data_IF_249290019094
#
_entry.id   IF_249290019094
#
_cell.length_a   1.000
_cell.length_b   1.000
_cell.length_c   1.000
_cell.angle_alpha   90.00
_cell.angle_beta   90.00
_cell.angle_gamma   90.00
#
_symmetry.space_group_name_H-M   'P 1'
#
loop_
_entity.id
_entity.type
_entity.pdbx_description
1 polymer ?
#
# COMPACT_ATOMS: atom_id res chain seq x y z
N UNK A 1 -11.76 -12.06 -5.64
CA UNK A 1 -11.55 -11.85 -4.11
C UNK A 1 -13.05 -12.00 -3.63
N UNK A 2 -14.18 -11.66 -4.20
CA UNK A 2 -15.72 -11.71 -3.61
C UNK A 2 -16.32 -13.63 -3.33
N UNK A 3 -15.69 -14.13 -4.20
CA UNK A 3 -16.05 -15.86 -3.22
C UNK A 3 -14.97 -15.97 -1.49
N UNK A 4 -14.15 -14.99 -1.71
CA UNK A 4 -13.22 -15.44 -0.63
C UNK A 4 -13.85 -14.47 0.91
N UNK A 5 -14.47 -13.27 0.31
CA UNK A 5 -15.41 -12.44 1.11
C UNK A 5 -16.66 -13.50 1.71
N UNK A 6 -17.34 -13.83 0.73
CA UNK A 6 -18.60 -14.70 0.86
C UNK A 6 -18.19 -16.11 1.67
N UNK A 7 -17.58 -16.76 1.50
CA UNK A 7 -16.72 -18.10 2.36
C UNK A 7 -16.43 -17.64 4.05
N UNK A 8 -15.61 -15.85 4.13
CA UNK A 8 -15.01 -15.61 5.19
C UNK A 8 -16.24 -15.21 6.40
N UNK A 9 -17.52 -14.91 5.85
CA UNK A 9 -18.33 -14.73 6.41
C UNK A 9 -19.47 -15.61 7.20
N UNK A 10 -19.24 -16.53 6.03
CA UNK A 10 -19.82 -18.15 6.12
C UNK A 10 -19.01 -19.28 7.29
N UNK A 11 -17.49 -19.15 7.10
CA UNK A 11 -16.68 -19.90 8.10
C UNK A 11 -16.49 -19.74 9.35
N UNK A 12 -16.22 -17.71 9.37
CA UNK A 12 -15.78 -16.95 10.49
C UNK A 12 -14.20 -17.96 10.45
N UNK A 13 -13.21 -17.61 9.64
CA UNK A 13 -12.12 -18.22 10.13
C UNK A 13 -11.20 -17.27 10.62
N UNK A 14 -10.05 -18.29 11.74
CA UNK A 14 -8.89 -17.05 12.50
C UNK A 14 -8.01 -17.15 11.23
N UNK A 15 -7.67 -17.58 10.21
CA UNK A 15 -6.85 -17.25 9.56
C UNK A 15 -7.25 -17.62 8.06
N UNK A 16 -7.04 -16.47 7.00
CA UNK A 16 -7.27 -16.68 5.45
C UNK A 16 -5.72 -16.48 4.99
N UNK A 17 -5.53 -17.28 4.24
CA UNK A 17 -4.19 -17.80 3.19
C UNK A 17 -4.95 -17.11 1.89
N UNK A 18 -4.20 -15.83 1.45
CA UNK A 18 -4.69 -14.41 0.45
C UNK A 18 -3.52 -14.81 -0.44
N UNK A 19 -3.95 -15.27 -1.62
CA UNK A 19 -2.86 -14.92 -2.78
C UNK A 19 -3.19 -13.50 -3.12
N UNK A 20 -2.57 -12.60 -3.71
CA UNK A 20 -3.27 -11.37 -4.25
C UNK A 20 -3.16 -11.57 -5.87
N UNK A 21 -2.94 -12.10 -7.05
CA UNK A 21 -3.52 -12.62 -7.93
C UNK A 21 -4.74 -13.53 -8.10
N UNK A 22 -5.80 -12.81 -7.96
CA UNK A 22 -7.18 -13.80 -8.10
C UNK A 22 -7.88 -14.40 -9.15
N UNK A 23 -7.45 -13.68 -10.68
CA UNK A 23 -7.83 -13.50 -11.68
C UNK A 23 -8.86 -12.05 -11.63
N UNK A 24 -9.99 -12.86 -12.32
CA UNK A 24 -11.03 -11.45 -12.70
C UNK A 24 -11.78 -11.01 -11.34
N UNK A 25 -11.91 -9.91 -11.31
CA UNK A 25 -12.58 -9.16 -9.93
C UNK A 25 -11.88 -8.49 -8.81
N UNK A 26 -12.25 -8.45 -7.88
CA UNK A 26 -11.00 -7.75 -6.98
C UNK A 26 -10.16 -8.87 -6.27
N UNK A 27 -9.01 -7.82 -6.40
CA UNK A 27 -7.42 -8.38 -6.20
C UNK A 27 -7.52 -8.90 -4.51
N UNK A 28 -6.39 -9.58 -4.20
CA UNK A 28 -6.36 -10.08 -3.07
C UNK A 28 -5.62 -8.91 -1.83
N UNK A 29 -4.96 -7.95 -2.23
CA UNK A 29 -5.15 -6.60 -1.65
C UNK A 29 -6.49 -6.33 -1.17
N UNK A 30 -7.37 -5.89 -2.22
CA UNK A 30 -9.14 -4.90 -2.35
C UNK A 30 -9.61 -5.95 -1.45
N UNK A 31 -9.54 -7.46 -1.35
CA UNK A 31 -9.92 -8.63 -0.46
C UNK A 31 -9.72 -8.44 0.75
N UNK A 32 -8.00 -8.40 1.12
CA UNK A 32 -7.50 -8.41 2.64
C UNK A 32 -8.36 -7.09 2.92
N UNK A 33 -8.14 -5.50 2.26
CA UNK A 33 -8.84 -4.87 2.87
C UNK A 33 -10.56 -4.50 3.40
N UNK A 34 -11.29 -5.33 2.75
CA UNK A 34 -12.67 -5.62 2.85
C UNK A 34 -12.64 -6.60 4.21
N UNK A 35 -11.62 -7.82 3.93
CA UNK A 35 -12.00 -8.65 5.10
C UNK A 35 -11.40 -7.96 6.40
N UNK A 36 -10.13 -6.74 6.67
CA UNK A 36 -10.37 -6.63 7.83
C UNK A 36 -10.76 -5.10 8.20
N UNK A 37 -11.42 -4.51 7.06
CA UNK A 37 -12.33 -3.44 7.31
C UNK A 37 -13.60 -3.57 8.50
N UNK A 38 -14.20 -4.72 8.19
CA UNK A 38 -15.37 -5.57 9.14
C UNK A 38 -15.57 -5.21 10.43
N UNK A 39 -14.98 -3.95 10.94
CA UNK A 39 -14.91 -4.01 12.52
C UNK A 39 -16.02 -2.61 12.36
N UNK A 40 -17.05 -3.69 13.24
CA UNK A 40 -17.69 -2.74 13.67
C UNK A 40 -19.53 -2.61 13.68
N UNK A 41 -20.03 -3.81 12.91
CA UNK A 41 -21.34 -4.38 13.14
C UNK A 41 -21.45 -5.77 13.92
N UNK A 42 -20.97 -6.31 14.47
CA UNK A 42 -21.34 -7.85 15.57
C UNK A 42 -20.28 -8.08 15.95
N UNK A 43 -20.64 -9.27 17.06
CA UNK A 43 -19.52 -10.22 17.54
C UNK A 43 -18.37 -11.27 16.97
N UNK A 44 -18.99 -10.63 15.03
CA UNK A 44 -17.71 -11.59 14.41
C UNK A 44 -16.42 -11.19 14.50
N UNK A 45 -15.82 -12.35 15.00
CA UNK A 45 -14.18 -12.22 14.99
C UNK A 45 -13.64 -11.63 13.29
N UNK A 46 -13.26 -10.85 13.43
CA UNK A 46 -11.75 -10.20 12.33
C UNK A 46 -10.65 -11.25 11.89
N UNK A 47 -10.85 -11.72 10.99
CA UNK A 47 -10.05 -13.19 10.26
C UNK A 47 -8.47 -12.23 10.51
N UNK A 48 -7.30 -13.02 10.87
CA UNK A 48 -6.38 -12.68 10.38
C UNK A 48 -5.73 -12.50 9.10
N UNK A 49 -5.09 -12.11 8.09
CA UNK A 49 -4.99 -11.94 6.31
C UNK A 49 -3.24 -12.40 7.03
N UNK A 50 -3.06 -13.54 5.72
CA UNK A 50 -1.82 -14.11 6.01
C UNK A 50 -1.42 -14.30 4.29
N UNK A 51 -0.65 -12.95 3.66
CA UNK A 51 -0.64 -13.19 2.12
C UNK A 51 0.05 -14.16 1.80
N UNK A 52 -0.14 -15.19 0.57
CA UNK A 52 0.87 -15.98 0.49
C UNK A 52 0.74 -15.73 -1.06
N UNK A 53 1.55 -15.38 -2.12
CA UNK A 53 2.23 -15.29 -2.99
C UNK A 53 3.36 -15.20 -3.63
N UNK A 54 3.73 -14.84 -5.33
CA UNK A 54 4.50 -15.23 -5.99
C UNK A 54 5.47 -14.19 -6.14
N UNK A 55 4.42 -13.05 -5.86
CA UNK A 55 4.88 -11.84 -5.83
C UNK A 55 5.26 -11.11 -4.69
N UNK A 56 6.32 -10.59 -5.01
CA UNK A 56 7.06 -9.74 -3.97
C UNK A 56 7.55 -8.20 -4.59
N UNK A 57 6.94 -7.53 -4.98
CA UNK A 57 7.03 -6.14 -5.01
C UNK A 57 7.27 -5.22 -4.11
N UNK A 58 8.48 -4.32 -4.00
CA UNK A 58 8.12 -3.76 -3.13
C UNK A 58 6.73 -3.00 -2.66
N UNK A 59 6.44 -2.25 -3.23
CA UNK A 59 4.86 -1.66 -3.80
C UNK A 59 3.66 -2.82 -3.23
N UNK A 60 3.92 -4.10 -3.57
CA UNK A 60 2.67 -5.47 -3.47
C UNK A 60 2.95 -5.43 -1.83
N UNK A 61 3.93 -5.34 -1.61
CA UNK A 61 4.35 -5.73 0.09
C UNK A 61 3.80 -4.75 0.55
N UNK A 62 3.88 -3.13 0.42
CA UNK A 62 3.61 -1.85 1.25
C UNK A 62 2.03 -2.46 0.99
N UNK A 63 1.42 -2.00 -0.28
CA UNK A 63 -0.01 -2.14 -0.22
C UNK A 63 -1.06 -3.57 0.50
N UNK A 64 -0.52 -4.50 0.52
CA UNK A 64 -0.71 -5.41 1.33
C UNK A 64 -0.41 -5.14 2.67
N UNK A 65 0.12 -4.93 3.51
CA UNK A 65 0.22 -4.52 4.83
C UNK A 65 -0.16 -3.28 5.05
N UNK A 66 -0.71 -2.34 4.25
CA UNK A 66 -1.78 -1.23 4.74
C UNK A 66 -2.88 -1.62 4.37
N UNK A 67 -3.32 -3.05 3.66
CA UNK A 67 -4.74 -3.48 3.61
C UNK A 67 -4.81 -3.89 5.38
N UNK A 68 -4.00 -4.18 5.55
CA UNK A 68 -3.86 -5.07 7.10
C UNK A 68 -3.96 -6.63 7.16
N UNK A 69 -3.11 -6.70 6.09
CA UNK A 69 -2.59 -7.93 6.33
C UNK A 69 -1.57 -8.45 7.28
N UNK A 70 -1.98 -9.33 8.30
CA UNK A 70 -1.22 -9.91 9.59
C UNK A 70 0.30 -10.31 9.33
N UNK A 71 0.18 -11.16 7.90
CA UNK A 71 1.43 -11.59 7.37
C UNK A 71 2.16 -11.58 5.56
N UNK A 72 2.92 -11.73 5.48
CA UNK A 72 3.30 -12.21 3.89
C UNK A 72 4.29 -12.94 3.50
N UNK A 73 3.64 -14.18 3.21
CA UNK A 73 4.95 -15.36 2.63
C UNK A 73 4.91 -15.05 1.23
N UNK A 74 6.35 -15.42 0.66
CA UNK A 74 6.31 -16.16 -0.81
C UNK A 74 5.74 -17.30 -1.15
N UNK A 75 5.40 -17.49 -1.88
CA UNK A 75 4.99 -18.96 -2.73
C UNK A 75 6.53 -19.84 -2.83
N UNK A 76 7.23 -19.61 -2.23
CA UNK A 76 8.41 -20.59 -3.09
C UNK A 76 9.10 -20.88 -1.58
N UNK A 77 8.50 -20.22 -0.20
CA UNK A 77 8.97 -20.75 0.77
C UNK A 77 8.71 -22.03 1.26
N UNK A 78 9.29 -23.00 1.94
CA UNK A 78 9.24 -24.53 2.43
C UNK A 78 7.92 -24.25 3.15
N UNK A 79 7.25 -25.97 3.21
CA UNK A 79 6.13 -26.01 3.63
C UNK A 79 6.12 -25.61 4.80
N UNK A 80 6.87 -25.82 6.00
CA UNK A 80 7.37 -25.80 7.20
C UNK A 80 7.28 -24.30 7.59
N UNK A 81 7.23 -23.58 6.88
CA UNK A 81 7.49 -22.12 6.68
C UNK A 81 6.05 -21.53 6.81
N UNK A 82 5.48 -22.17 6.07
CA UNK A 82 3.93 -21.81 5.73
C UNK A 82 3.40 -22.20 7.14
N UNK A 83 3.44 -23.68 7.67
CA UNK A 83 2.23 -23.98 8.73
C UNK A 83 3.08 -23.32 10.06
N UNK A 84 4.21 -22.42 10.24
CA UNK A 84 4.65 -21.66 11.34
C UNK A 84 4.10 -20.13 10.98
N UNK A 85 3.80 -19.60 9.89
CA UNK A 85 3.07 -18.64 9.78
C UNK A 85 1.73 -18.69 10.03
N UNK A 86 0.93 -19.40 9.39
CA UNK A 86 -0.68 -19.90 10.03
C UNK A 86 -0.55 -19.74 11.69
N UNK A 87 0.21 -20.52 12.30
CA UNK A 87 0.08 -20.66 13.65
C UNK A 87 0.06 -19.18 14.27
N UNK A 88 1.22 -18.52 14.03
CA UNK A 88 1.64 -16.69 14.52
C UNK A 88 0.48 -16.43 14.05
N UNK A 89 0.07 -16.18 12.65
CA UNK A 89 -1.28 -15.10 12.33
C UNK A 89 -2.40 -15.50 13.22
N UNK A 90 -2.28 -17.13 13.40
CA UNK A 90 -3.77 -17.10 14.17
C UNK A 90 -3.77 -16.26 15.80
N UNK A 91 -2.26 -16.35 16.48
CA UNK A 91 -2.16 -15.55 17.11
C UNK A 91 -2.37 -14.60 17.65
N UNK A 92 -2.23 -13.57 16.41
CA UNK A 92 -2.34 -12.33 15.70
C UNK A 92 -0.77 -11.82 15.82
N UNK A 93 -0.05 -12.67 15.81
CA UNK A 93 1.96 -12.25 15.58
C UNK A 93 1.74 -12.39 14.15
N UNK A 94 2.45 -11.37 13.86
CA UNK A 94 3.37 -10.52 12.29
C UNK A 94 3.86 -12.02 12.24
N UNK A 95 3.64 -12.12 10.80
CA UNK A 95 4.92 -13.76 10.24
C UNK A 95 5.04 -13.24 8.60
N UNK A 96 6.06 -12.80 8.65
CA UNK A 96 7.20 -12.38 7.24
C UNK A 96 8.31 -13.14 6.95
N UNK A 97 8.19 -13.61 5.66
CA UNK A 97 9.48 -14.71 5.00
C UNK A 97 10.54 -13.56 4.85
N UNK A 98 11.86 -14.24 5.39
CA UNK A 98 12.95 -13.58 5.32
C UNK A 98 13.42 -12.47 4.53
N UNK A 99 13.19 -12.53 2.71
CA UNK A 99 13.23 -11.84 2.05
C UNK A 99 12.06 -10.14 1.79
N UNK A 100 10.83 -10.87 2.27
CA UNK A 100 10.17 -9.56 2.66
C UNK A 100 10.18 -8.86 3.73
N UNK A 101 11.12 -9.81 4.84
CA UNK A 101 11.09 -8.81 5.90
C UNK A 101 12.33 -7.88 5.35
N UNK A 102 13.32 -8.32 4.69
CA UNK A 102 14.26 -7.24 4.11
C UNK A 102 14.03 -6.24 3.74
N UNK A 103 13.13 -6.40 2.52
CA UNK A 103 12.32 -5.12 1.74
C UNK A 103 11.60 -4.36 2.99
N UNK A 104 10.96 -5.01 3.48
CA UNK A 104 10.27 -3.57 4.96
C UNK A 104 10.92 -2.87 5.14
N UNK A 105 12.10 -3.45 6.29
CA UNK A 105 13.21 -3.05 6.47
C UNK A 105 14.06 -2.07 5.36
N UNK A 106 14.08 -2.16 4.33
CA UNK A 106 14.69 -1.45 3.49
C UNK A 106 13.96 -0.09 3.22
N UNK A 107 12.46 -0.50 3.05
CA UNK A 107 11.59 0.31 2.43
C UNK A 107 11.41 1.42 3.80
N UNK A 108 11.45 1.06 5.24
CA UNK A 108 11.77 2.04 5.90
C UNK A 108 12.61 2.37 6.70
N UNK A 109 13.57 2.66 5.78
CA UNK A 109 14.59 2.78 5.78
C UNK A 109 15.28 3.81 4.71
N UNK A 110 14.21 3.81 3.65
CA UNK A 110 14.48 4.65 2.27
C UNK A 110 14.07 6.26 3.06
N UNK A 111 14.89 7.31 3.14
CA UNK A 111 14.23 8.37 3.45
C UNK A 111 13.30 9.02 2.53
N UNK A 112 12.00 9.25 3.87
CA UNK A 112 10.64 10.32 2.90
C UNK A 112 11.57 11.45 2.08
N UNK A 113 11.01 11.04 0.66
CA UNK A 113 11.74 12.41 -0.06
C UNK A 113 11.30 13.75 0.50
N UNK A 114 12.09 14.41 0.60
CA UNK A 114 12.48 15.09 1.69
C UNK A 114 12.08 16.49 0.92
N UNK A 115 10.32 16.50 0.08
CA UNK A 115 10.37 18.13 -0.38
C UNK A 115 10.51 19.07 0.44
N UNK A 116 10.93 19.94 -0.56
CA UNK A 116 11.02 21.61 0.39
C UNK A 116 9.47 22.05 0.79
N UNK A 117 9.62 23.21 1.67
CA UNK A 117 8.20 23.63 1.52
C UNK A 117 7.43 24.29 0.65
N UNK A 118 8.50 24.69 -0.46
CA UNK A 118 7.45 25.25 -1.73
C UNK A 118 7.25 23.82 -2.78
N UNK A 119 7.81 22.74 -2.40
CA UNK A 119 7.63 21.70 -3.09
C UNK A 119 6.39 20.89 -2.82
N UNK A 120 6.16 21.13 -1.19
CA UNK A 120 4.67 20.69 -1.01
C UNK A 120 3.73 21.65 -1.20
N UNK A 121 4.50 22.67 -1.28
CA UNK A 121 3.11 23.81 -1.92
C UNK A 121 2.45 23.55 -3.03
N UNK A 122 3.58 23.50 -4.33
CA UNK A 122 3.16 22.88 -5.59
C UNK A 122 2.37 21.87 -5.64
N UNK A 123 2.50 20.49 -5.15
CA UNK A 123 2.12 19.35 -5.06
C UNK A 123 0.66 19.29 -4.69
N UNK A 124 0.44 20.21 -3.48
CA UNK A 124 -0.65 20.94 -2.91
C UNK A 124 -1.58 20.78 -4.15
N UNK A 125 -1.31 22.12 -4.77
CA UNK A 125 -1.82 22.63 -5.60
C UNK A 125 -2.19 21.81 -7.17
N UNK A 126 -1.49 21.22 -7.39
CA UNK A 126 -0.97 19.77 -8.24
C UNK A 126 -2.27 18.74 -7.71
N UNK A 127 -2.23 18.28 -6.62
CA UNK A 127 -3.70 17.11 -6.02
C UNK A 127 -4.81 18.03 -6.47
N UNK A 128 -4.98 19.17 -6.36
CA UNK A 128 -6.15 19.91 -6.34
C UNK A 128 -6.91 19.91 -7.91
N UNK A 129 -5.67 19.67 -8.85
CA UNK A 129 -5.89 19.44 -10.52
C UNK A 129 -5.63 20.90 -11.48
N UNK A 130 -5.14 21.75 -10.57
CA UNK A 130 -4.28 23.14 -11.17
C UNK A 130 -3.29 23.05 -12.37
N UNK A 131 -3.47 23.53 -13.39
CA UNK A 131 -2.61 23.61 -14.26
C UNK A 131 -1.60 23.91 -14.01
N UNK A 132 -0.39 23.87 -14.83
CA UNK A 132 0.94 25.06 -13.96
C UNK A 132 1.09 26.86 -14.51
N UNK A 133 0.27 27.29 -15.19
CA UNK A 133 -0.52 28.08 -14.86
C UNK A 133 -1.06 28.89 -14.21
N UNK A 134 -1.56 27.78 -13.46
CA UNK A 134 -2.55 28.35 -12.57
C UNK A 134 -2.09 28.30 -10.97
N UNK A 135 -1.54 26.79 -10.97
CA UNK A 135 -0.10 26.91 -9.66
C UNK A 135 0.83 27.94 -9.67
N UNK A 136 0.96 28.60 -10.76
CA UNK A 136 1.94 29.60 -10.80
C UNK A 136 1.37 31.01 -10.20
N UNK A 137 0.35 30.86 -11.08
CA UNK A 137 -0.35 32.23 -10.31
C UNK A 137 -1.01 32.28 -8.67
N UNK A 138 -1.27 31.09 -8.56
CA UNK A 138 -1.63 30.81 -6.98
C UNK A 138 -0.61 30.98 -5.89
N UNK A 139 0.72 30.76 -6.28
CA UNK A 139 2.14 30.80 -5.62
C UNK A 139 2.95 32.06 -6.16
N UNK A 140 2.55 32.76 -6.76
CA UNK A 140 3.03 34.11 -6.99
C UNK A 140 4.32 34.15 -7.79
N UNK A 141 4.41 33.00 -8.29
CA UNK A 141 6.16 32.44 -8.91
C UNK A 141 5.46 32.32 -10.98
N UNK A 142 6.71 32.06 -11.67
CA UNK A 142 6.70 32.13 -13.02
C UNK A 142 6.32 30.20 -13.23
N UNK A 143 5.89 30.64 -14.39
CA UNK A 143 5.37 28.97 -15.14
C UNK A 143 6.58 27.86 -14.92
N UNK A 144 7.92 28.91 -15.72
CA UNK A 144 9.09 27.93 -15.76
C UNK A 144 9.90 27.51 -14.60
N UNK A 145 9.30 27.86 -13.34
CA UNK A 145 9.96 27.84 -11.73
C UNK A 145 8.90 26.22 -11.58
N UNK A 146 7.66 26.57 -11.76
CA UNK A 146 6.85 25.11 -11.68
C UNK A 146 7.24 24.37 -12.23
N UNK A 147 7.31 24.83 -13.62
CA UNK A 147 7.97 23.08 -13.82
C UNK A 147 9.24 22.56 -13.65
N UNK A 148 10.37 23.16 -13.54
CA UNK A 148 11.57 23.27 -12.55
C UNK A 148 11.05 22.31 -11.32
N UNK A 149 9.98 22.95 -10.62
CA UNK A 149 10.07 21.83 -9.29
C UNK A 149 9.24 20.44 -9.42
N UNK A 150 8.61 21.13 -10.85
CA UNK A 150 7.95 19.60 -10.37
C UNK A 150 8.35 18.79 -11.64
N UNK A 151 9.53 18.79 -11.98
CA UNK A 151 10.35 18.02 -12.45
C UNK A 151 11.02 17.13 -10.84
N UNK A 152 11.83 18.40 -10.30
CA UNK A 152 12.26 17.46 -9.08
C UNK A 152 11.51 17.05 -7.58
N UNK A 153 10.24 17.46 -7.69
CA UNK A 153 8.99 16.48 -6.97
C UNK A 153 9.38 15.60 -7.56
N UNK A 154 8.91 15.06 -9.11
CA UNK A 154 8.76 13.40 -9.98
C UNK A 154 9.60 12.83 -9.55
N UNK A 155 11.07 13.54 -9.97
CA UNK A 155 12.53 12.77 -9.54
C UNK A 155 12.88 12.42 -7.84
N UNK A 156 12.43 13.13 -6.74
CA UNK A 156 12.23 12.65 -5.48
C UNK A 156 11.37 11.63 -5.17
N UNK A 157 9.90 11.76 -5.99
CA UNK A 157 8.81 11.00 -5.69
C UNK A 157 8.98 9.66 -6.71
N UNK A 158 9.92 9.70 -7.42
CA UNK A 158 10.07 8.39 -8.03
C UNK A 158 9.37 8.33 -9.19
N UNK A 159 8.86 9.06 -9.92
CA UNK A 159 7.68 8.85 -11.03
C UNK A 159 8.00 10.18 -11.81
N UNK A 160 7.45 9.32 -12.91
CA UNK A 160 7.52 10.51 -14.46
C UNK A 160 6.05 11.12 -14.92
N UNK A 161 5.16 10.78 -14.05
CA UNK A 161 3.77 11.06 -14.45
C UNK A 161 2.96 12.25 -13.48
N UNK A 162 2.35 13.30 -13.76
CA UNK A 162 1.01 14.00 -12.79
C UNK A 162 0.66 13.12 -11.71
N UNK A 163 -0.37 11.82 -12.90
CA UNK A 163 -1.17 11.61 -12.01
C UNK A 163 -0.08 10.73 -10.95
N UNK A 164 0.57 10.05 -11.47
CA UNK A 164 1.79 9.09 -10.41
C UNK A 164 1.97 10.13 -8.98
N UNK A 165 2.53 11.37 -9.73
CA UNK A 165 2.99 11.64 -8.72
C UNK A 165 1.67 12.28 -7.28
N UNK A 166 0.66 12.90 -8.06
CA UNK A 166 -0.29 12.89 -7.15
C UNK A 166 -0.84 11.47 -6.27
N UNK A 167 -0.66 10.49 -7.11
CA UNK A 167 -1.07 9.19 -6.13
C UNK A 167 -0.54 8.97 -5.07
N UNK A 168 1.40 8.98 -5.40
CA UNK A 168 2.55 9.05 -4.41
C UNK A 168 2.18 9.70 -3.06
N UNK A 169 1.88 11.20 -3.49
CA UNK A 169 1.77 11.91 -2.21
C UNK A 169 0.66 11.64 -1.65
N UNK A 170 -0.60 11.00 -2.18
CA UNK A 170 -1.43 10.31 -1.48
C UNK A 170 -1.08 9.79 -0.16
N UNK A 171 -0.70 7.95 -0.91
CA UNK A 171 0.04 6.74 -0.25
C UNK A 171 1.50 7.54 1.00
N UNK A 172 1.92 8.03 0.52
CA UNK A 172 2.98 9.13 1.53
C UNK A 172 2.52 10.04 2.56
N UNK A 173 1.16 10.01 2.42
CA UNK A 173 0.42 11.44 3.58
C UNK A 173 1.08 12.73 3.39
N UNK A 174 1.87 13.01 2.09
CA UNK A 174 2.60 14.49 1.79
C UNK A 174 1.77 15.42 1.41
N UNK A 175 0.80 15.42 1.39
CA UNK A 175 -0.82 16.21 1.80
C UNK A 175 -1.35 16.65 2.86
N UNK A 176 -1.65 17.87 3.22
CA UNK A 176 -2.25 18.25 4.07
C UNK A 176 -3.72 17.34 4.10
#
# INVERSE_FOLDING_TARGET
>A
GEEALALAARLTPDVVLMDLQLGAGIDGVETTRRLTAATGAGPARTPHVLVLTTYDTDADITRAIEAGATGYLLKAERPEELFAAIHAAAQGRTALSGPVAGRVMANLRKPRPALTDRERDILAQLATGLGNREIARALFISEATVKTHLRRIYDKLGVDTRAGAVAVAKEQRLLP
#
